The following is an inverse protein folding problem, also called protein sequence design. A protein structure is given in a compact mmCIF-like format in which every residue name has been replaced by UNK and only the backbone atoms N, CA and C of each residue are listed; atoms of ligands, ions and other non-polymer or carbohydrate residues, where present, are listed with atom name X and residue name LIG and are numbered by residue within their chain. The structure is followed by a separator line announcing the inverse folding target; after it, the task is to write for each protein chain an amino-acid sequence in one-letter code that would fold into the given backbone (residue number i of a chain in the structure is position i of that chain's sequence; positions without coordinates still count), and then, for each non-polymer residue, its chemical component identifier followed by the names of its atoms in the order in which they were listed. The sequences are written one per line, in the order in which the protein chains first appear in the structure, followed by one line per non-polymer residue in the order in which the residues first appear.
data_IF_671906573027
#
_entry.id   IF_671906573027
#
_cell.length_a   1.000
_cell.length_b   1.000
_cell.length_c   1.000
_cell.angle_alpha   90.00
_cell.angle_beta   90.00
_cell.angle_gamma   90.00
#
_symmetry.space_group_name_H-M   'P 1'
#
loop_
_entity.id
_entity.type
_entity.pdbx_description
1 polymer ?
#
# COMPACT_ATOMS: atom_id res chain seq x y z
N UNK A 1 -28.26 -67.48 3.55
CA UNK A 1 -27.69 -65.81 3.89
C UNK A 1 -28.76 -64.84 4.27
N UNK A 2 -29.10 -64.06 5.33
CA UNK A 2 -30.02 -63.12 5.06
C UNK A 2 -29.30 -61.67 4.82
N UNK A 3 -30.06 -60.54 4.59
CA UNK A 3 -31.94 -60.07 4.10
C UNK A 3 -31.61 -58.80 4.03
N UNK A 4 -32.99 -58.80 3.08
CA UNK A 4 -32.72 -56.78 2.99
C UNK A 4 -33.41 -56.49 4.66
N UNK A 5 -33.04 -55.26 4.04
CA UNK A 5 -34.02 -54.07 4.07
C UNK A 5 -33.39 -52.79 3.97
N UNK A 6 -34.11 -51.56 3.95
CA UNK A 6 -34.11 -50.12 4.02
C UNK A 6 -35.02 -49.51 4.54
N UNK A 7 -34.49 -48.75 5.50
CA UNK A 7 -34.93 -47.74 6.40
C UNK A 7 -34.46 -46.27 6.62
N UNK A 8 -34.93 -45.53 7.27
CA UNK A 8 -34.94 -43.87 7.14
C UNK A 8 -34.43 -43.77 8.71
N UNK A 9 -33.41 -42.88 8.35
CA UNK A 9 -32.61 -41.92 9.66
C UNK A 9 -33.62 -41.22 10.47
N UNK A 10 -32.80 -40.37 11.81
CA UNK A 10 -33.77 -39.29 12.55
C UNK A 10 -32.62 -38.23 12.36
N UNK A 11 -33.21 -37.07 12.07
CA UNK A 11 -32.05 -35.58 12.45
C UNK A 11 -32.15 -35.69 13.64
N UNK A 12 -30.78 -34.91 14.09
CA UNK A 12 -30.97 -34.35 15.35
C UNK A 12 -30.63 -32.56 15.32
N UNK A 13 -31.44 -31.43 15.47
CA UNK A 13 -30.93 -30.45 16.00
C UNK A 13 -31.11 -30.38 17.37
N UNK A 14 -30.00 -29.80 18.16
CA UNK A 14 -30.31 -28.83 19.13
C UNK A 14 -28.69 -28.73 19.91
N UNK A 15 -28.24 -26.88 20.30
CA UNK A 15 -28.84 -26.25 20.56
C UNK A 15 -28.12 -25.11 20.79
N UNK A 16 -28.70 -23.90 20.38
CA UNK A 16 -27.71 -22.32 21.01
C UNK A 16 -27.22 -22.28 22.67
N UNK A 17 -26.14 -21.53 22.72
CA UNK A 17 -26.11 -21.37 23.96
C UNK A 17 -25.08 -19.89 23.49
N UNK A 18 -25.91 -18.89 23.55
CA UNK A 18 -25.19 -17.75 23.64
C UNK A 18 -24.90 -17.20 25.24
N UNK A 19 -23.66 -17.03 25.74
CA UNK A 19 -23.75 -16.08 26.79
C UNK A 19 -23.38 -14.32 26.44
N UNK A 20 -24.65 -13.69 27.07
CA UNK A 20 -24.53 -12.12 27.44
C UNK A 20 -23.67 -12.04 28.33
N UNK A 21 -22.56 -11.15 28.14
CA UNK A 21 -22.22 -10.16 29.66
C UNK A 21 -22.90 -9.19 30.00
N UNK A 22 -23.25 -9.03 30.74
CA UNK A 22 -23.69 -8.00 31.80
C UNK A 22 -23.00 -6.89 32.42
N UNK A 23 -23.57 -5.59 32.15
CA UNK A 23 -22.90 -4.41 32.88
C UNK A 23 -23.93 -4.26 34.02
N UNK A 24 -23.48 -4.03 34.57
CA UNK A 24 -23.45 -3.54 36.26
C UNK A 24 -23.37 -2.22 36.51
N UNK A 25 -24.01 -0.94 37.07
CA UNK A 25 -23.14 0.09 37.70
C UNK A 25 -23.82 0.25 38.96
N UNK A 26 -23.14 1.32 39.58
CA UNK A 26 -23.16 2.01 40.57
C UNK A 26 -23.91 2.02 41.74
N UNK A 27 -23.25 2.09 43.03
CA UNK A 27 -24.06 2.59 44.74
C UNK A 27 -22.70 3.79 45.03
N UNK A 28 -22.71 4.20 45.44
CA UNK A 28 -22.39 4.82 46.48
C UNK A 28 -22.46 5.28 48.16
N UNK A 29 -21.71 5.10 48.77
CA UNK A 29 -22.30 5.17 50.25
C UNK A 29 -20.98 6.53 50.80
N UNK A 30 -21.06 7.44 51.29
CA UNK A 30 -20.25 7.98 51.90
C UNK A 30 -19.86 8.00 53.54
N UNK A 31 -19.32 8.01 53.94
CA UNK A 31 -19.14 8.23 55.47
C UNK A 31 -18.53 9.58 55.98
N UNK A 32 -18.50 9.94 57.07
CA UNK A 32 -17.36 11.13 57.59
C UNK A 32 -16.54 10.54 59.11
N UNK A 33 -15.35 11.29 58.77
CA UNK A 33 -14.71 11.54 60.28
C UNK A 33 -13.65 12.81 60.40
N UNK A 34 -13.72 13.34 61.28
CA UNK A 34 -13.91 14.13 62.04
C UNK A 34 -12.08 14.45 62.72
N UNK A 35 -11.02 15.66 62.61
CA UNK A 35 -10.15 15.91 63.55
C UNK A 35 -8.93 15.63 62.99
N UNK A 36 -8.05 17.12 62.86
CA UNK A 36 -7.87 17.88 63.56
C UNK A 36 -6.75 18.67 64.59
N UNK A 37 -6.30 19.73 64.27
CA UNK A 37 -5.18 20.81 64.35
C UNK A 37 -3.96 20.33 63.71
N UNK A 38 -2.38 20.95 63.62
CA UNK A 38 -2.17 22.57 64.14
C UNK A 38 -0.80 22.57 63.65
N UNK A 39 0.28 23.56 63.31
CA UNK A 39 -0.56 24.85 62.70
C UNK A 39 1.07 25.69 62.14
N UNK A 40 1.33 26.99 61.81
CA UNK A 40 1.48 27.75 62.31
C UNK A 40 1.55 28.57 60.53
N UNK A 41 1.42 30.43 60.63
CA UNK A 41 2.09 31.54 60.21
C UNK A 41 3.00 31.32 59.27
N UNK A 42 2.54 32.08 58.37
CA UNK A 42 3.16 33.65 58.65
C UNK A 42 3.14 33.91 57.07
N UNK A 43 2.39 35.75 56.57
CA UNK A 43 2.28 36.55 56.11
C UNK A 43 2.34 36.62 54.27
N UNK A 44 2.19 37.67 53.87
CA UNK A 44 2.14 37.82 52.31
C UNK A 44 3.30 38.81 52.10
N UNK A 45 3.82 38.27 50.87
CA UNK A 45 4.22 39.66 49.99
C UNK A 45 4.15 39.53 48.49
N UNK A 46 3.94 41.08 47.90
CA UNK A 46 3.90 41.35 46.84
C UNK A 46 4.99 42.12 46.15
N UNK A 47 5.47 41.80 44.66
CA UNK A 47 6.37 41.92 43.92
C UNK A 47 6.39 41.97 42.89
N UNK A 48 5.97 43.01 41.74
CA UNK A 48 6.28 42.83 40.27
C UNK A 48 6.44 42.26 39.25
N UNK A 49 5.65 42.14 38.11
CA UNK A 49 5.36 41.65 36.75
C UNK A 49 6.64 41.87 36.15
N UNK A 50 7.43 40.97 35.54
CA UNK A 50 8.49 41.56 34.61
C UNK A 50 7.95 41.05 33.44
N UNK A 51 7.88 42.48 32.51
CA UNK A 51 7.60 42.55 30.98
C UNK A 51 9.11 41.85 29.84
N UNK A 52 7.93 40.43 29.50
CA UNK A 52 8.86 39.88 28.20
C UNK A 52 8.59 40.37 27.01
N UNK A 53 9.54 40.96 26.19
CA UNK A 53 9.25 42.09 25.02
C UNK A 53 8.56 40.86 23.64
N UNK A 54 7.05 40.98 23.07
CA UNK A 54 6.65 40.11 22.53
C UNK A 54 7.42 39.83 20.48
N UNK A 55 8.26 39.15 20.70
CA UNK A 55 8.78 39.20 19.20
C UNK A 55 7.47 38.55 18.49
N UNK A 56 7.03 38.84 17.92
CA UNK A 56 5.90 38.22 16.85
C UNK A 56 6.60 37.70 15.67
N UNK A 57 7.25 36.42 15.64
CA UNK A 57 7.31 35.40 14.81
C UNK A 57 6.18 35.04 14.28
N UNK A 58 5.96 35.45 12.88
CA UNK A 58 4.59 34.68 12.26
C UNK A 58 5.06 33.57 12.21
N UNK A 59 3.81 32.77 13.10
CA UNK A 59 3.97 30.88 12.80
C UNK A 59 2.90 30.72 12.01
N UNK A 60 2.90 30.71 10.55
CA UNK A 60 2.61 29.56 10.03
C UNK A 60 2.30 28.32 10.54
N UNK A 61 1.25 28.08 11.27
CA UNK A 61 1.14 26.83 12.05
C UNK A 61 0.18 25.77 10.93
N UNK A 62 1.47 25.21 9.60
CA UNK A 62 1.18 24.29 9.28
C UNK A 62 0.87 22.93 10.20
N UNK A 63 -0.21 22.25 10.28
CA UNK A 63 -0.28 21.50 11.40
C UNK A 63 0.47 20.63 11.39
N UNK A 64 0.89 19.98 12.59
CA UNK A 64 2.32 19.39 12.69
C UNK A 64 1.84 17.67 12.42
N UNK A 65 2.22 17.20 11.01
CA UNK A 65 1.59 16.17 10.62
C UNK A 65 1.91 14.95 11.53
N UNK A 66 0.61 14.12 11.87
CA UNK A 66 0.73 13.60 12.96
C UNK A 66 1.31 12.02 12.46
N UNK A 67 1.07 11.95 11.14
CA UNK A 67 2.34 10.51 10.51
C UNK A 67 2.80 10.94 9.60
N UNK A 68 3.80 10.78 9.08
CA UNK A 68 4.57 11.12 7.98
C UNK A 68 3.94 10.48 6.90
N UNK A 69 4.14 11.20 5.91
CA UNK A 69 3.36 11.01 4.33
C UNK A 69 4.35 9.81 4.06
N UNK A 70 3.65 8.86 3.83
CA UNK A 70 4.81 7.72 2.62
C UNK A 70 5.01 8.01 1.50
N UNK A 71 6.09 7.80 0.82
CA UNK A 71 6.86 8.31 -0.16
C UNK A 71 6.16 8.01 -1.47
N UNK A 72 5.75 9.26 -2.03
CA UNK A 72 5.10 9.16 -3.71
C UNK A 72 6.19 8.31 -4.74
N UNK A 73 5.83 7.71 -5.34
CA UNK A 73 6.56 7.20 -6.31
C UNK A 73 5.39 7.13 -7.99
N UNK A 74 6.28 6.82 -8.94
CA UNK A 74 6.05 7.14 -10.11
C UNK A 74 4.86 5.80 -10.25
N UNK A 75 3.91 5.87 -11.32
CA UNK A 75 2.95 4.88 -11.30
C UNK A 75 3.60 3.71 -12.13
N UNK A 76 4.08 3.75 -13.07
CA UNK A 76 4.79 3.19 -13.94
C UNK A 76 4.25 2.84 -15.34
N UNK A 77 4.58 1.94 -16.36
CA UNK A 77 4.10 2.04 -17.96
C UNK A 77 2.62 1.14 -17.33
N UNK A 78 2.46 0.10 -16.65
CA UNK A 78 1.84 -0.64 -16.74
C UNK A 78 0.39 -0.94 -15.64
N UNK A 79 0.55 0.28 -15.50
CA UNK A 79 -1.00 0.40 -14.77
C UNK A 79 -2.37 -0.02 -15.95
N UNK A 80 -3.62 -0.37 -15.09
CA UNK A 80 -4.50 -0.80 -15.64
C UNK A 80 -5.80 -0.49 -15.25
N UNK A 81 -6.36 0.46 -14.92
CA UNK A 81 -7.98 0.44 -14.11
C UNK A 81 -9.00 -0.71 -15.07
N UNK A 82 -8.74 -1.92 -13.87
CA UNK A 82 -9.06 -3.27 -14.25
C UNK A 82 -10.40 -3.78 -13.98
N UNK A 83 -11.28 -2.43 -13.37
CA UNK A 83 -12.48 -2.63 -13.19
C UNK A 83 -12.47 -3.79 -11.82
N UNK A 84 -11.23 -4.61 -11.36
CA UNK A 84 -11.54 -6.11 -10.66
C UNK A 84 -11.24 -5.86 -9.55
N UNK A 85 -12.74 -5.58 -8.77
CA UNK A 85 -13.29 -5.13 -7.45
C UNK A 85 -13.55 -6.93 -6.99
N UNK A 86 -11.90 -7.28 -6.51
CA UNK A 86 -11.60 -8.46 -5.85
C UNK A 86 -10.15 -8.41 -4.62
N UNK A 87 -10.09 -9.02 -3.68
CA UNK A 87 -8.87 -9.22 -2.73
C UNK A 87 -7.90 -10.66 -2.94
N UNK A 88 -8.74 -11.42 -3.54
CA UNK A 88 -7.76 -12.51 -4.03
C UNK A 88 -7.42 -12.31 -5.69
N UNK A 89 -6.04 -11.69 -5.86
CA UNK A 89 -5.68 -11.29 -7.06
C UNK A 89 -4.83 -12.23 -7.65
N UNK A 90 -4.83 -13.39 -7.27
CA UNK A 90 -3.78 -14.01 -7.75
C UNK A 90 -4.11 -15.21 -8.67
N UNK A 91 -5.60 -15.48 -8.85
CA UNK A 91 -6.02 -15.97 -9.99
C UNK A 91 -5.33 -17.45 -10.56
N UNK A 92 -4.53 -17.90 -11.37
CA UNK A 92 -4.10 -19.14 -11.54
C UNK A 92 -2.51 -19.05 -11.45
N UNK A 93 -1.96 -17.68 -11.07
CA UNK A 93 -0.52 -17.34 -11.33
C UNK A 93 0.09 -18.64 -10.19
N UNK A 94 0.97 -19.26 -10.13
CA UNK A 94 2.02 -20.15 -9.09
C UNK A 94 3.27 -19.07 -8.46
N UNK A 95 3.60 -19.08 -7.24
CA UNK A 95 4.41 -18.71 -6.26
C UNK A 95 3.82 -18.68 -5.00
N UNK A 96 4.89 -18.21 -3.94
CA UNK A 96 4.85 -18.09 -2.73
C UNK A 96 3.72 -17.04 -2.18
N UNK A 97 2.26 -17.76 -1.58
CA UNK A 97 1.55 -16.94 -1.34
C UNK A 97 1.68 -15.86 -0.22
N UNK A 98 1.37 -14.32 -0.62
CA UNK A 98 1.41 -13.46 0.11
C UNK A 98 0.25 -13.35 0.52
N UNK A 99 0.03 -12.54 2.28
CA UNK A 99 -1.38 -12.15 2.22
C UNK A 99 -0.86 -10.64 2.99
N UNK A 100 -1.37 -9.55 2.06
CA UNK A 100 -0.86 -8.08 2.28
C UNK A 100 -1.96 -7.32 2.77
N UNK A 101 -1.77 -6.69 4.01
CA UNK A 101 -2.67 -6.06 5.01
C UNK A 101 -2.06 -4.57 4.77
N UNK A 102 -3.30 -3.83 4.30
CA UNK A 102 -2.48 -1.94 4.18
C UNK A 102 -2.98 -1.58 5.21
N UNK A 103 -2.77 -0.43 5.76
CA UNK A 103 -4.14 0.46 6.27
C UNK A 103 -3.52 1.74 5.52
N UNK A 104 -4.72 2.58 5.20
CA UNK A 104 -4.56 4.26 4.74
C UNK A 104 -5.37 4.83 6.17
N UNK A 105 -4.53 5.72 6.11
CA UNK A 105 -4.65 6.89 6.76
C UNK A 105 -4.20 8.11 6.43
N UNK A 106 -4.78 9.72 6.88
CA UNK A 106 -4.79 10.62 6.64
C UNK A 106 -3.77 10.99 7.07
N UNK A 107 -2.24 11.43 6.88
CA UNK A 107 -1.17 12.01 7.81
C UNK A 107 -1.43 12.86 8.66
N UNK A 108 -2.17 14.17 8.18
CA UNK A 108 -2.58 15.18 9.21
C UNK A 108 -3.27 14.65 10.33
N UNK A 109 -4.16 14.17 10.31
CA UNK A 109 -5.36 13.71 11.48
C UNK A 109 -5.10 12.71 11.97
N UNK A 110 -4.16 11.42 11.31
CA UNK A 110 -4.15 9.94 11.58
C UNK A 110 -5.75 9.06 11.57
N UNK A 111 -6.58 9.65 11.40
CA UNK A 111 -7.35 8.97 11.21
C UNK A 111 -7.45 8.15 10.00
N UNK A 112 -7.91 6.95 10.43
CA UNK A 112 -8.20 5.38 9.08
C UNK A 112 -9.26 6.41 8.56
N UNK A 113 -8.56 6.19 6.74
CA UNK A 113 -9.57 6.80 6.00
C UNK A 113 -10.49 5.43 5.18
N UNK A 114 -11.75 5.28 5.69
CA UNK A 114 -12.82 4.18 5.54
C UNK A 114 -13.20 4.72 3.76
N UNK A 115 -13.84 3.39 3.34
CA UNK A 115 -13.72 3.00 1.84
C UNK A 115 -13.12 3.80 0.51
N UNK A 116 -12.24 4.43 1.00
CA UNK A 116 -11.02 4.72 0.39
C UNK A 116 -11.01 3.16 -0.71
N UNK A 117 -10.58 3.61 -2.06
CA UNK A 117 -10.22 2.09 -3.37
C UNK A 117 -8.64 2.30 -3.36
N UNK A 118 -8.23 1.66 -3.11
CA UNK A 118 -7.06 0.99 -2.82
C UNK A 118 -7.20 -0.05 -4.19
N UNK A 119 -6.05 0.41 -4.74
CA UNK A 119 -5.62 -0.51 -6.37
C UNK A 119 -4.22 -0.92 -5.71
N UNK A 120 -3.91 -2.49 -6.26
CA UNK A 120 -2.66 -3.20 -6.08
C UNK A 120 -2.43 -3.42 -7.70
N UNK A 121 -1.17 -3.57 -8.13
CA UNK A 121 -0.74 -4.33 -9.46
C UNK A 121 0.39 -4.38 -8.92
N UNK A 122 1.02 -5.74 -9.27
CA UNK A 122 2.47 -6.54 -9.89
C UNK A 122 2.61 -7.59 -10.95
N UNK A 123 3.77 -7.80 -11.09
CA UNK A 123 4.65 -9.15 -12.24
C UNK A 123 4.14 -10.36 -11.31
N UNK A 124 3.77 -11.57 -12.15
CA UNK A 124 4.18 -12.86 -11.89
C UNK A 124 5.70 -12.97 -11.14
N UNK A 125 6.04 -14.27 -10.60
CA UNK A 125 6.86 -14.75 -10.17
C UNK A 125 8.34 -15.09 -11.17
N UNK A 126 8.29 -14.65 -12.24
CA UNK A 126 8.93 -14.60 -13.54
C UNK A 126 9.25 -13.51 -13.94
N UNK A 127 8.56 -12.20 -12.98
CA UNK A 127 8.75 -10.91 -13.64
C UNK A 127 7.36 -10.68 -14.69
N UNK A 128 6.81 -11.59 -15.35
CA UNK A 128 6.15 -10.76 -16.24
C UNK A 128 4.65 -10.35 -15.45
N UNK A 129 3.95 -9.03 -16.10
CA UNK A 129 2.85 -8.35 -15.52
C UNK A 129 1.63 -8.79 -16.74
N UNK A 130 0.80 -8.84 -16.04
CA UNK A 130 -0.90 -9.20 -17.34
C UNK A 130 -1.01 -8.06 -17.59
N UNK A 131 -1.61 -7.98 -18.96
CA UNK A 131 -2.00 -7.08 -20.00
C UNK A 131 -0.76 -6.72 -20.61
N UNK A 132 0.57 -7.25 -20.35
CA UNK A 132 1.91 -7.02 -21.29
C UNK A 132 2.97 -8.07 -21.57
N UNK A 133 2.16 -9.21 -20.88
CA UNK A 133 2.89 -10.69 -21.33
C UNK A 133 4.11 -10.36 -22.38
N UNK A 134 3.40 -9.84 -24.00
CA UNK A 134 4.41 -9.87 -24.72
C UNK A 134 5.50 -9.62 -25.15
N UNK A 135 5.18 -7.91 -23.73
CA UNK A 135 6.48 -7.03 -24.00
C UNK A 135 7.32 -7.62 -22.35
N UNK A 136 6.55 -7.76 -21.72
CA UNK A 136 7.81 -8.84 -20.53
C UNK A 136 8.76 -10.02 -20.77
N UNK A 137 8.07 -10.82 -21.71
CA UNK A 137 8.98 -11.87 -22.19
C UNK A 137 9.80 -11.81 -23.42
N UNK A 138 9.66 -10.46 -24.28
CA UNK A 138 9.96 -10.11 -25.45
C UNK A 138 11.25 -9.54 -25.14
N UNK A 139 12.07 -9.41 -24.27
CA UNK A 139 13.31 -8.74 -24.42
C UNK A 139 13.35 -7.23 -24.54
N UNK A 140 12.08 -6.82 -24.20
CA UNK A 140 12.20 -4.58 -24.79
C UNK A 140 12.23 -4.64 -23.52
N UNK A 141 13.35 -3.41 -23.67
CA UNK A 141 14.13 -2.35 -23.21
C UNK A 141 12.99 -2.02 -22.77
N UNK A 142 12.25 -1.49 -21.37
CA UNK A 142 11.05 -0.81 -20.47
C UNK A 142 12.45 0.17 -20.69
N UNK A 143 11.42 1.34 -21.29
CA UNK A 143 11.92 3.09 -21.06
C UNK A 143 12.67 3.36 -19.66
N UNK A 144 13.81 3.52 -19.21
CA UNK A 144 14.47 3.74 -18.00
C UNK A 144 14.52 5.16 -18.17
N UNK A 145 13.35 6.22 -18.40
CA UNK A 145 13.71 7.59 -18.75
C UNK A 145 14.30 7.91 -17.49
N UNK A 146 15.50 8.30 -17.62
CA UNK A 146 16.21 9.08 -16.72
C UNK A 146 17.00 10.32 -17.96
N UNK A 147 17.03 11.44 -18.36
CA UNK A 147 16.96 12.65 -19.41
C UNK A 147 18.83 12.61 -19.18
N UNK A 148 19.16 11.49 -19.73
CA UNK A 148 21.06 11.75 -19.85
C UNK A 148 21.08 12.69 -21.14
N UNK A 149 21.27 13.91 -20.75
CA UNK A 149 21.06 14.94 -22.20
C UNK A 149 21.03 16.70 -21.90
N UNK A 150 22.27 16.77 -21.19
CA UNK A 150 22.44 18.82 -21.17
C UNK A 150 22.66 18.90 -22.42
N UNK A 151 22.34 19.61 -23.34
CA UNK A 151 22.42 20.00 -24.26
C UNK A 151 23.22 21.44 -24.71
N UNK A 152 24.44 20.44 -25.68
CA UNK A 152 25.56 21.55 -25.66
C UNK A 152 25.67 21.24 -27.21
N UNK A 153 25.45 22.46 -27.84
CA UNK A 153 25.92 22.77 -29.47
C UNK A 153 25.20 23.00 -30.55
N UNK A 154 24.75 24.27 -30.89
CA UNK A 154 24.39 25.15 -31.35
C UNK A 154 23.26 24.79 -33.22
N UNK A 155 22.12 25.19 -33.65
CA UNK A 155 21.96 24.59 -34.88
C UNK A 155 23.14 25.21 -36.38
N UNK A 156 23.06 24.23 -36.90
CA UNK A 156 23.47 25.17 -38.48
C UNK A 156 23.42 24.05 -39.60
N UNK A 157 21.51 24.55 -40.29
CA UNK A 157 21.23 23.56 -41.63
C UNK A 157 19.77 24.15 -41.48
N UNK A 158 19.35 24.06 -43.12
CA UNK A 158 18.43 25.04 -44.09
C UNK A 158 17.42 24.00 -44.01
N UNK A 159 16.21 23.92 -43.19
CA UNK A 159 15.36 22.70 -43.05
C UNK A 159 14.30 21.97 -44.49
N UNK A 160 14.49 20.82 -44.55
CA UNK A 160 14.70 20.22 -45.61
C UNK A 160 12.84 20.27 -45.77
N UNK A 161 12.15 20.82 -46.43
CA UNK A 161 10.37 20.48 -46.30
C UNK A 161 10.28 19.30 -46.84
N UNK A 162 10.23 18.03 -46.02
CA UNK A 162 9.48 16.69 -45.80
C UNK A 162 9.28 16.73 -44.57
N UNK A 163 7.26 15.53 -44.48
CA UNK A 163 7.07 15.08 -42.95
C UNK A 163 7.17 13.78 -43.32
N UNK A 164 8.30 13.13 -42.60
CA UNK A 164 7.78 11.91 -42.15
C UNK A 164 6.68 11.83 -40.91
N UNK A 165 6.15 10.83 -40.83
CA UNK A 165 4.90 10.25 -40.02
C UNK A 165 5.80 9.76 -39.03
N UNK A 166 5.88 10.27 -38.02
CA UNK A 166 6.84 8.95 -37.13
C UNK A 166 7.13 9.84 -35.66
N UNK A 167 6.50 10.30 -34.83
CA UNK A 167 6.30 10.94 -33.27
C UNK A 167 7.09 10.18 -32.42
N UNK A 168 8.31 9.39 -32.47
CA UNK A 168 8.36 8.96 -31.07
C UNK A 168 9.06 9.93 -29.71
N UNK A 169 7.94 9.91 -28.80
CA UNK A 169 8.80 10.52 -27.52
C UNK A 169 7.19 10.45 -26.68
N UNK A 170 8.00 10.09 -25.20
CA UNK A 170 9.04 10.15 -24.89
C UNK A 170 8.98 10.21 -23.05
N UNK A 171 9.24 9.31 -22.10
CA UNK A 171 9.36 9.36 -20.96
C UNK A 171 7.87 9.06 -20.30
N UNK A 172 7.98 8.34 -19.40
CA UNK A 172 6.96 7.87 -18.12
C UNK A 172 5.51 7.98 -19.05
N UNK A 173 5.34 7.64 -19.93
CA UNK A 173 3.79 7.43 -19.89
C UNK A 173 3.03 6.10 -19.69
N UNK A 174 1.85 6.18 -19.56
CA UNK A 174 0.86 4.66 -19.41
C UNK A 174 1.15 4.29 -20.77
N UNK A 175 1.49 2.43 -20.82
CA UNK A 175 1.15 1.89 -22.11
C UNK A 175 -0.04 1.38 -22.42
N UNK A 176 -0.71 0.88 -23.31
CA UNK A 176 -1.86 0.23 -23.83
C UNK A 176 -1.32 -1.10 -23.38
N UNK A 177 -2.30 -1.84 -23.16
CA UNK A 177 -2.07 -2.98 -22.65
C UNK A 177 -2.17 -3.93 -23.80
N UNK A 178 -1.36 -5.04 -23.92
CA UNK A 178 -1.01 -5.86 -25.09
C UNK A 178 -1.88 -7.36 -25.26
N UNK A 179 -2.47 -7.59 -24.08
CA UNK A 179 -3.12 -8.78 -23.79
C UNK A 179 -4.68 -8.41 -23.11
N UNK A 180 -5.38 -9.06 -23.09
CA UNK A 180 -6.76 -8.86 -21.46
C UNK A 180 -6.77 -9.97 -20.70
N UNK A 181 -5.42 -10.22 -20.26
CA UNK A 181 -4.93 -10.81 -19.14
C UNK A 181 -4.82 -9.53 -17.83
N UNK A 182 -5.99 -10.46 -16.55
CA UNK A 182 -5.64 -9.29 -15.21
C UNK A 182 -5.17 -9.78 -14.03
N UNK A 183 -4.45 -11.24 -14.18
CA UNK A 183 -4.04 -11.55 -12.97
C UNK A 183 -3.03 -10.57 -12.43
N UNK A 184 -2.90 -11.01 -10.71
CA UNK A 184 -2.00 -9.79 -9.90
C UNK A 184 -2.63 -8.45 -10.06
N UNK A 185 -4.03 -8.28 -10.70
CA UNK A 185 -4.37 -6.92 -10.15
C UNK A 185 -5.84 -6.96 -9.32
N UNK A 186 -6.25 -5.96 -8.83
CA UNK A 186 -7.65 -5.57 -7.79
C UNK A 186 -7.74 -4.65 -7.22
N UNK A 187 -8.65 -3.95 -7.28
CA UNK A 187 -9.12 -3.26 -6.46
C UNK A 187 -9.68 -3.91 -5.13
N UNK A 188 -9.71 -2.82 -3.76
CA UNK A 188 -10.99 -3.19 -2.92
C UNK A 188 -11.04 -2.17 -2.38
N UNK A 189 -12.13 -1.84 -1.21
CA UNK A 189 -12.52 -0.73 -0.38
C UNK A 189 -11.64 -0.88 0.89
N UNK A 190 -11.35 -0.19 1.85
CA UNK A 190 -10.91 0.33 3.18
C UNK A 190 -12.06 0.14 4.02
N UNK A 191 -11.34 -0.49 4.76
CA UNK A 191 -13.09 -0.88 6.34
C UNK A 191 -12.99 0.33 7.37
N UNK A 192 -13.27 0.33 8.52
CA UNK A 192 -13.63 1.34 9.26
C UNK A 192 -12.42 1.91 9.93
N UNK A 193 -11.36 1.06 10.01
CA UNK A 193 -9.80 1.11 10.43
C UNK A 193 -8.93 1.48 9.49
N UNK A 194 -9.67 1.91 8.31
CA UNK A 194 -8.53 2.25 6.98
C UNK A 194 -7.83 0.87 6.24
N UNK A 195 -8.19 -0.22 6.63
CA UNK A 195 -7.60 -1.46 6.27
C UNK A 195 -8.28 -2.18 5.43
N UNK A 196 -7.31 -2.32 4.44
CA UNK A 196 -7.66 -3.40 3.36
C UNK A 196 -6.69 -4.58 3.44
N UNK A 197 -7.10 -5.73 2.99
CA UNK A 197 -6.63 -7.11 3.05
C UNK A 197 -6.43 -7.71 1.57
N UNK A 198 -5.40 -8.26 0.84
CA UNK A 198 -5.19 -8.86 -0.17
C UNK A 198 -4.39 -10.56 -0.26
N UNK A 199 -4.56 -10.93 -0.70
CA UNK A 199 -4.91 -12.48 -1.12
C UNK A 199 -3.52 -12.44 -2.68
N UNK A 200 -2.17 -12.34 -2.83
CA UNK A 200 -1.90 -12.20 -4.20
C UNK A 200 -0.63 -13.84 -4.14
N UNK A 201 0.75 -13.52 -4.71
CA UNK A 201 1.40 -14.30 -4.71
C UNK A 201 2.94 -12.61 -4.45
N UNK A 202 4.37 -13.69 -3.41
CA UNK A 202 5.49 -12.95 -3.46
C UNK A 202 5.58 -12.57 -4.89
N UNK A 203 5.68 -11.22 -5.24
CA UNK A 203 6.52 -10.95 -6.58
C UNK A 203 7.53 -11.37 -6.85
N UNK A 204 7.67 -11.98 -8.33
CA UNK A 204 8.86 -12.08 -8.70
C UNK A 204 9.68 -10.58 -9.07
N UNK A 205 11.04 -10.56 -9.95
CA UNK A 205 11.27 -9.84 -10.39
C UNK A 205 11.87 -8.87 -12.50
N UNK A 206 12.01 -8.34 -12.78
CA UNK A 206 12.34 -8.45 -13.72
C UNK A 206 13.39 -7.12 -13.84
N UNK A 207 14.61 -7.07 -15.15
CA UNK A 207 15.55 -6.12 -14.98
C UNK A 207 15.65 -5.22 -14.67
N UNK A 208 16.57 -4.63 -13.69
CA UNK A 208 16.48 -2.87 -13.66
C UNK A 208 15.30 -2.42 -12.75
N UNK A 209 14.94 -3.14 -11.94
CA UNK A 209 14.23 -3.21 -10.62
C UNK A 209 14.17 -3.99 -9.98
N UNK A 210 14.04 -3.25 -8.28
CA UNK A 210 13.69 -4.46 -6.95
C UNK A 210 12.93 -5.20 -7.10
N UNK A 211 12.20 -6.00 -6.27
CA UNK A 211 10.92 -6.69 -6.18
C UNK A 211 9.89 -5.57 -5.59
N UNK A 212 9.20 -5.08 -6.14
CA UNK A 212 7.60 -4.49 -5.77
C UNK A 212 6.50 -4.90 -5.72
N UNK A 213 5.40 -4.11 -5.20
CA UNK A 213 4.09 -4.08 -5.23
C UNK A 213 3.73 -2.60 -6.01
N UNK A 214 2.75 -2.36 -6.94
CA UNK A 214 2.21 -0.80 -6.60
C UNK A 214 1.31 -0.79 -6.02
N UNK A 215 0.94 0.70 -5.75
CA UNK A 215 -0.72 0.74 -5.05
C UNK A 215 -1.07 2.65 -5.50
N UNK A 216 -2.12 2.58 -5.95
CA UNK A 216 -2.94 3.79 -6.07
C UNK A 216 -3.93 3.79 -4.82
N UNK A 217 -4.30 4.89 -4.19
CA UNK A 217 -5.49 4.98 -3.66
C UNK A 217 -6.12 6.52 -4.12
N UNK A 218 -7.25 6.11 -3.88
CA UNK A 218 -8.76 6.68 -4.13
C UNK A 218 -9.67 7.19 -3.41
N UNK A 219 -10.24 8.39 -3.22
CA UNK A 219 -10.51 8.83 -2.00
C UNK A 219 -12.42 9.79 -2.85
N UNK A 220 -13.41 9.68 -2.06
CA UNK A 220 -14.27 10.76 -2.68
C UNK A 220 -15.16 10.47 -3.74
N UNK A 221 -14.42 9.20 -4.49
CA UNK A 221 -15.27 8.42 -5.27
C UNK A 221 -16.73 7.71 -4.56
N UNK A 222 -17.48 7.17 -5.58
CA UNK A 222 -18.69 6.34 -4.87
C UNK A 222 -19.11 4.55 -5.77
N UNK A 223 -18.99 3.87 -4.37
CA UNK A 223 -18.94 2.21 -4.46
C UNK A 223 -20.40 2.09 -5.09
N UNK A 224 -20.67 1.86 -6.68
CA UNK A 224 -21.54 1.54 -7.06
C UNK A 224 -21.40 -0.25 -7.37
N UNK A 225 -22.80 -1.36 -7.59
CA UNK A 225 -22.67 -2.53 -7.70
C UNK A 225 -21.77 -3.05 -9.26
N UNK A 226 -21.18 -1.95 -9.91
CA UNK A 226 -20.18 -1.58 -10.84
C UNK A 226 -19.14 -1.56 -10.63
N UNK A 227 -18.64 -0.27 -10.05
CA UNK A 227 -17.24 -0.30 -9.95
C UNK A 227 -16.72 0.79 -8.61
N UNK A 228 -16.01 1.44 -8.57
CA UNK A 228 -15.61 2.49 -8.36
C UNK A 228 -15.86 4.00 -8.62
N UNK A 229 -16.60 4.69 -8.83
CA UNK A 229 -17.00 5.73 -9.73
C UNK A 229 -16.73 6.99 -9.51
N UNK A 230 -15.64 7.80 -9.96
CA UNK A 230 -15.85 9.27 -9.53
C UNK A 230 -14.62 8.88 -8.47
N UNK A 231 -14.51 10.17 -7.72
CA UNK A 231 -12.89 10.60 -6.69
C UNK A 231 -12.03 11.42 -7.17
N UNK A 232 -10.43 11.36 -6.95
CA UNK A 232 -9.38 10.95 -6.88
C UNK A 232 -8.55 10.48 -6.79
N UNK A 233 -7.06 10.03 -7.73
CA UNK A 233 -6.09 9.36 -6.84
C UNK A 233 -5.47 10.59 -5.74
N UNK A 234 -5.54 9.89 -4.57
CA UNK A 234 -4.31 11.00 -3.64
C UNK A 234 -3.13 10.28 -3.52
N UNK A 235 -3.10 8.98 -3.29
CA UNK A 235 -1.47 8.85 -2.91
C UNK A 235 -1.18 7.78 -4.82
N UNK A 236 -0.17 7.72 -5.08
CA UNK A 236 0.73 6.68 -5.73
C UNK A 236 1.84 6.11 -5.28
N UNK A 237 2.17 5.26 -5.36
CA UNK A 237 3.33 4.49 -4.86
C UNK A 237 3.71 2.87 -4.84
N UNK A 238 4.74 2.56 -4.08
CA UNK A 238 4.99 1.31 -4.42
C UNK A 238 5.90 0.42 -3.29
N UNK A 239 5.42 -0.25 -2.42
CA UNK A 239 5.80 -1.01 -1.81
C UNK A 239 7.12 -2.30 -2.07
N UNK A 240 8.43 -2.06 -1.15
CA UNK A 240 8.92 -2.77 -1.16
C UNK A 240 9.34 -4.09 -0.29
N UNK A 241 10.27 -4.89 -0.57
CA UNK A 241 10.70 -6.32 0.26
C UNK A 241 12.39 -6.08 0.77
N UNK A 242 12.53 -6.63 1.67
CA UNK A 242 13.37 -7.12 2.56
C UNK A 242 14.83 -7.85 1.82
N UNK A 243 15.65 -7.94 1.76
CA UNK A 243 16.39 -8.65 1.03
C UNK A 243 16.70 -9.92 1.08
N UNK A 244 16.56 -9.78 2.57
CA UNK A 244 16.45 -11.61 3.24
C UNK A 244 15.52 -11.73 2.79
N UNK A 245 14.23 -11.42 2.74
CA UNK A 245 12.82 -11.74 2.32
C UNK A 245 13.22 -12.68 0.76
N UNK A 246 13.78 -11.26 -0.27
CA UNK A 246 13.54 -11.84 -1.63
C UNK A 246 14.84 -12.65 -1.69
N UNK A 247 15.74 -12.98 -1.06
CA UNK A 247 16.90 -14.30 -1.39
C UNK A 247 16.32 -15.38 -0.62
N UNK A 248 15.38 -15.60 0.17
CA UNK A 248 14.93 -16.53 0.73
C UNK A 248 13.58 -16.88 -0.45
N UNK A 249 12.72 -16.05 -1.68
CA UNK A 249 11.93 -16.51 -2.23
C UNK A 249 12.82 -17.20 -3.42
N UNK A 250 13.64 -16.07 -4.05
CA UNK A 250 14.92 -16.96 -5.05
C UNK A 250 14.83 -18.41 -5.02
N UNK A 251 14.93 -19.11 -3.56
CA UNK A 251 15.40 -21.04 -3.36
C UNK A 251 13.98 -21.44 -3.74
N UNK A 252 12.83 -20.61 -3.92
CA UNK A 252 11.45 -21.65 -4.19
C UNK A 252 10.62 -21.54 -5.60
N UNK A 253 10.31 -22.41 -6.49
CA UNK A 253 10.07 -22.68 -7.42
C UNK A 253 8.55 -21.88 -7.72
N UNK A 254 8.27 -21.35 -8.66
CA UNK A 254 9.23 -20.74 -10.02
C UNK A 254 10.05 -19.88 -9.80
N UNK A 255 10.48 -18.94 -8.65
CA UNK A 255 11.39 -18.10 -8.84
C UNK A 255 12.99 -18.66 -9.18
N UNK A 256 13.57 -19.86 -8.72
CA UNK A 256 14.67 -20.78 -8.61
C UNK A 256 14.62 -20.95 -10.36
N UNK A 257 13.73 -20.97 -11.11
CA UNK A 257 13.98 -20.97 -12.96
C UNK A 257 14.21 -19.58 -12.86
N UNK A 258 14.16 -18.60 -12.48
CA UNK A 258 14.32 -17.32 -13.22
C UNK A 258 15.51 -16.76 -13.39
N UNK A 259 16.29 -16.85 -14.31
CA UNK A 259 17.41 -16.38 -14.98
C UNK A 259 17.70 -15.10 -15.18
N UNK A 260 17.01 -13.98 -14.56
CA UNK A 260 16.72 -12.33 -14.29
C UNK A 260 18.00 -11.92 -13.92
N UNK A 261 18.70 -11.21 -14.13
CA UNK A 261 19.67 -10.47 -13.05
C UNK A 261 18.60 -9.73 -12.29
N UNK A 262 18.83 -9.64 -10.87
CA UNK A 262 18.19 -8.81 -9.79
C UNK A 262 18.71 -7.88 -9.45
N UNK A 263 18.03 -6.77 -9.19
CA UNK A 263 18.45 -4.97 -9.06
C UNK A 263 17.93 -5.01 -7.46
N UNK A 264 19.29 -4.97 -6.25
CA UNK A 264 18.97 -4.67 -4.99
C UNK A 264 17.91 -3.45 -4.67
N UNK A 265 17.75 -3.35 -3.71
CA UNK A 265 16.63 -2.15 -2.85
C UNK A 265 17.74 -1.05 -3.47
N UNK A 266 19.08 -1.41 -3.00
CA UNK A 266 20.53 -0.14 -2.90
C UNK A 266 20.67 0.21 -4.21
N UNK A 267 20.18 -0.50 -5.55
CA UNK A 267 20.53 -0.36 -6.82
C UNK A 267 19.70 0.42 -7.67
N UNK A 268 18.52 0.11 -6.71
CA UNK A 268 16.87 0.71 -7.35
C UNK A 268 16.96 1.99 -7.04
N UNK A 269 16.10 2.72 -8.51
CA UNK A 269 16.32 4.19 -8.38
C UNK A 269 15.16 4.98 -8.02
N UNK A 270 13.90 3.83 -7.46
CA UNK A 270 12.74 4.70 -7.18
C UNK A 270 12.77 4.47 -5.62
N UNK A 271 13.13 3.46 -5.39
CA UNK A 271 13.05 3.31 -4.00
C UNK A 271 14.09 4.30 -2.78
N UNK A 272 13.74 5.29 -2.06
CA UNK A 272 14.24 6.44 -1.34
C UNK A 272 15.20 5.94 -0.20
N UNK A 273 15.04 4.62 0.12
CA UNK A 273 15.53 4.16 1.20
C UNK A 273 15.44 4.48 2.69
N UNK A 274 14.21 4.97 2.75
CA UNK A 274 13.43 5.78 3.97
C UNK A 274 12.80 4.76 4.82
N UNK A 275 12.67 3.29 4.66
CA UNK A 275 12.23 2.15 5.08
C UNK A 275 10.86 2.09 5.12
N UNK A 276 9.79 2.07 6.16
CA UNK A 276 9.10 2.05 5.73
C UNK A 276 7.97 3.05 5.31
N UNK A 277 8.70 4.53 5.46
CA UNK A 277 8.08 5.86 5.21
C UNK A 277 8.14 5.49 3.74
N UNK A 278 9.09 4.86 3.06
CA UNK A 278 9.39 4.61 1.69
C UNK A 278 8.81 3.20 1.29
N UNK A 279 7.94 2.70 1.57
CA UNK A 279 7.38 1.63 1.54
C UNK A 279 7.69 0.11 1.43
N UNK A 280 8.53 0.39 2.56
CA UNK A 280 9.17 -1.23 2.77
C UNK A 280 8.35 -2.01 3.84
N UNK A 281 7.96 -3.14 3.36
CA UNK A 281 6.76 -3.76 3.44
C UNK A 281 7.55 -4.40 5.03
N UNK A 282 6.51 -4.65 6.23
CA UNK A 282 6.60 -5.58 7.48
C UNK A 282 6.56 -6.86 7.18
N UNK A 283 7.27 -7.53 7.00
CA UNK A 283 7.10 -9.10 6.52
C UNK A 283 6.80 -10.15 8.03
N UNK A 284 6.55 -11.26 7.37
CA UNK A 284 6.38 -12.12 8.70
C UNK A 284 6.13 -13.11 7.90
N UNK A 285 6.87 -14.39 8.73
CA UNK A 285 6.84 -15.95 7.62
C UNK A 285 7.91 -17.02 8.68
N UNK A 286 8.23 -18.20 8.17
CA UNK A 286 8.85 -18.79 8.45
C UNK A 286 10.07 -18.90 7.71
N UNK A 287 11.26 -18.38 8.66
CA UNK A 287 12.63 -17.85 7.71
C UNK A 287 13.17 -19.73 7.42
N UNK A 288 12.37 -20.58 7.87
CA UNK A 288 13.38 -21.75 7.09
C UNK A 288 12.11 -22.68 6.16
N UNK A 289 11.40 -21.89 5.92
CA UNK A 289 10.42 -22.18 4.40
C UNK A 289 9.20 -21.47 4.21
N UNK A 290 9.99 -20.47 3.54
CA UNK A 290 8.61 -19.38 2.94
C UNK A 290 8.17 -19.51 2.62
N UNK A 291 7.94 -20.59 0.93
CA UNK A 291 7.04 -21.25 0.72
C UNK A 291 5.44 -21.94 1.45
N UNK A 292 5.35 -21.66 2.82
CA UNK A 292 4.29 -21.61 3.03
C UNK A 292 3.84 -20.20 3.49
N UNK A 293 4.12 -19.31 2.64
CA UNK A 293 3.52 -18.46 2.69
C UNK A 293 3.64 -16.86 3.74
N UNK A 294 3.70 -15.54 3.16
CA UNK A 294 4.63 -14.89 3.90
C UNK A 294 3.10 -13.90 4.47
N UNK A 295 3.15 -13.00 5.00
CA UNK A 295 2.48 -11.90 5.63
C UNK A 295 2.81 -10.45 5.39
N UNK A 296 2.16 -9.93 4.92
CA UNK A 296 2.88 -8.32 4.22
C UNK A 296 2.29 -7.45 5.00
N UNK A 297 2.60 -6.53 6.05
CA UNK A 297 1.75 -5.01 6.40
C UNK A 297 2.82 -4.10 5.98
N UNK A 298 1.61 -3.17 5.78
CA UNK A 298 1.98 -1.63 6.02
C UNK A 298 1.18 -0.49 6.12
N UNK A 299 1.68 0.49 7.17
CA UNK A 299 0.40 1.91 7.36
C UNK A 299 1.24 2.99 6.62
N UNK A 300 0.23 3.33 5.44
CA UNK A 300 0.14 4.28 4.49
C UNK A 300 -0.23 5.32 5.20
N UNK A 301 0.65 7.09 5.26
CA UNK A 301 0.23 8.07 5.55
C UNK A 301 -0.22 8.70 4.15
N UNK A 302 -1.41 9.26 3.96
CA UNK A 302 -1.66 9.79 2.46
C UNK A 302 -2.37 11.17 2.67
N UNK A 303 -2.32 12.05 2.21
CA UNK A 303 -2.78 13.88 2.23
C UNK A 303 -4.35 13.42 1.45
N UNK A 304 -5.48 13.30 1.47
CA UNK A 304 -6.83 13.15 0.96
C UNK A 304 -7.43 14.16 -0.19
N UNK A 305 -6.82 15.44 0.39
CA UNK A 305 -7.52 16.26 -0.43
C UNK A 305 -6.44 16.42 -1.70
N UNK A 306 -5.30 15.82 -1.47
CA UNK A 306 -4.19 16.26 -2.90
C UNK A 306 -4.39 15.15 -4.17
N UNK A 307 -3.59 15.48 -5.52
CA UNK A 307 -4.13 14.83 -6.31
C UNK A 307 -2.74 14.34 -6.46
N UNK A 308 -2.29 12.44 -6.65
CA UNK A 308 -1.02 12.23 -6.86
C UNK A 308 -1.83 11.08 -7.94
N UNK A 309 -1.46 11.25 -9.16
CA UNK A 309 -1.67 10.33 -10.36
C UNK A 309 -0.32 9.73 -10.34
N UNK A 310 0.63 9.87 -10.09
CA UNK A 310 1.93 8.79 -10.18
C UNK A 310 2.98 9.03 -11.62
N UNK A 311 2.82 10.26 -11.98
CA UNK A 311 3.42 11.14 -12.99
C UNK A 311 4.42 11.45 -12.55
#
# INVERSE_FOLDING_TARGET
MTGNHTAQGPKHKQDLTRRKVVVAGSAAVAAVGVGGGLAMTASADETTAAASSGTASSTSSAAEACYQLTSETTEGPYYIDADKLRRDITEDKEGIPLTLTLKVIDSETCKPIRNAAVDIWHCDALGIYSGYESVSTGGGSVPTGAPSGAPTGTPTGEPPSGRPSGGTGGGGGHQEPTDDERYLRGTWRTDKQGQVTFKTIFPGWYQGRCVHIHTKVHVDGEWTDAGYEGGHACHTGQFFFDEESVLASAEVEPYSTSTTERTTLTEDHIYDQSGTQGGLLKLKYNKKNIARGVLGTITMGVVPDETNDGT
#
